data_IF_578278639849
#
_entry.id   IF_578278639849
#
_cell.length_a   1.000
_cell.length_b   1.000
_cell.length_c   1.000
_cell.angle_alpha   90.00
_cell.angle_beta   90.00
_cell.angle_gamma   90.00
#
_symmetry.space_group_name_H-M   'P 1'
#
loop_
_entity.id
_entity.type
_entity.pdbx_description
1 polymer ?
#
# COMPACT_ATOMS: atom_id res chain seq x y z
N UNK A 1 -12.01 7.02 -6.25
CA UNK A 1 -10.26 6.96 -6.76
C UNK A 1 -11.14 5.61 -7.53
N UNK A 2 -10.20 5.54 -8.68
CA UNK A 2 -10.10 4.49 -9.48
C UNK A 2 -9.60 3.15 -8.92
N UNK A 3 -9.79 2.23 -9.11
CA UNK A 3 -9.31 0.58 -8.51
C UNK A 3 -7.82 0.54 -8.70
N UNK A 4 -7.24 0.90 -9.82
CA UNK A 4 -5.60 1.42 -10.07
C UNK A 4 -5.02 2.02 -9.21
N UNK A 5 -5.45 3.54 -8.61
CA UNK A 5 -5.52 3.98 -7.50
C UNK A 5 -5.09 4.04 -6.60
N UNK A 6 -6.52 3.03 -5.98
CA UNK A 6 -6.50 2.80 -4.52
C UNK A 6 -5.73 1.35 -4.39
N UNK A 7 -4.99 0.59 -5.65
CA UNK A 7 -4.12 -0.47 -5.22
C UNK A 7 -2.92 0.08 -5.26
N UNK A 8 -2.46 0.97 -5.55
CA UNK A 8 -1.12 1.49 -5.51
C UNK A 8 -1.03 2.39 -4.37
N UNK A 9 -2.23 2.92 -3.64
CA UNK A 9 -2.28 3.18 -2.65
C UNK A 9 -2.15 2.33 -1.20
N UNK A 10 -3.27 1.45 -1.65
CA UNK A 10 -2.68 0.12 -0.54
C UNK A 10 -1.14 -0.36 -1.12
N UNK A 11 -0.71 -0.41 -1.70
CA UNK A 11 0.82 -0.96 -1.65
C UNK A 11 1.66 -0.26 -1.24
N UNK A 12 1.02 1.49 -1.41
CA UNK A 12 2.51 2.22 -0.31
C UNK A 12 1.99 2.43 0.55
N UNK A 13 1.25 1.85 1.19
CA UNK A 13 0.21 1.71 2.75
C UNK A 13 0.95 0.22 3.18
N UNK A 14 1.46 -0.72 2.52
CA UNK A 14 1.68 -2.33 2.70
C UNK A 14 3.18 -1.87 2.69
N UNK A 15 3.99 -1.41 2.11
CA UNK A 15 5.13 -1.06 2.28
C UNK A 15 5.54 -0.31 3.83
N UNK A 16 4.65 0.42 4.27
CA UNK A 16 5.02 1.44 5.36
C UNK A 16 4.65 0.73 6.31
N UNK A 17 3.64 -0.05 6.71
CA UNK A 17 3.00 -1.29 7.55
C UNK A 17 3.30 -2.05 7.76
N UNK A 18 4.09 -2.75 6.97
CA UNK A 18 4.55 -4.08 6.78
C UNK A 18 5.94 -4.02 6.03
N UNK A 19 6.69 -3.56 6.26
CA UNK A 19 7.83 -3.42 5.63
C UNK A 19 9.57 -4.83 5.36
N UNK A 20 8.38 -5.50 6.49
CA UNK A 20 9.31 -6.91 6.74
C UNK A 20 8.82 -7.66 5.84
N UNK A 21 7.81 -7.84 4.97
CA UNK A 21 7.46 -8.96 3.87
C UNK A 21 7.94 -8.64 2.89
N UNK A 22 8.85 -7.17 2.54
CA UNK A 22 9.86 -7.07 1.20
C UNK A 22 10.98 -7.22 1.75
N UNK A 23 11.55 -8.35 1.39
CA UNK A 23 13.27 -8.43 1.40
C UNK A 23 13.85 -7.85 0.29
N UNK A 24 15.43 -7.67 0.57
CA UNK A 24 15.80 -6.75 -0.57
C UNK A 24 15.32 -7.21 -1.93
N UNK A 25 15.30 -9.07 -2.20
CA UNK A 25 15.33 -9.72 -3.41
C UNK A 25 13.87 -9.02 -3.80
N UNK A 26 12.28 -8.96 -3.27
CA UNK A 26 11.39 -8.49 -3.71
C UNK A 26 11.69 -6.98 -4.12
N UNK A 27 12.30 -6.21 -3.07
CA UNK A 27 12.67 -4.87 -3.45
C UNK A 27 12.75 -4.41 -4.68
N UNK A 28 14.42 -5.21 -5.17
CA UNK A 28 15.06 -5.31 -6.27
C UNK A 28 14.16 -5.84 -6.79
N UNK A 29 13.65 -6.84 -7.35
CA UNK A 29 12.72 -7.29 -8.15
C UNK A 29 11.44 -5.70 -9.02
N UNK A 30 10.66 -5.29 -7.97
CA UNK A 30 9.84 -4.46 -7.98
C UNK A 30 10.66 -3.26 -8.33
N UNK A 31 11.79 -2.76 -8.43
CA UNK A 31 12.46 -1.60 -8.95
C UNK A 31 12.41 -1.75 -9.94
N UNK A 32 13.38 -3.22 -10.55
CA UNK A 32 13.49 -3.75 -11.97
C UNK A 32 12.20 -3.63 -12.64
N UNK A 33 11.23 -4.52 -12.20
CA UNK A 33 9.45 -3.78 -12.61
C UNK A 33 9.51 -2.80 -13.31
N UNK A 34 9.36 -2.00 -12.12
CA UNK A 34 8.98 -0.51 -12.45
C UNK A 34 9.64 0.86 -13.37
N UNK A 35 10.66 0.30 -13.21
CA UNK A 35 12.41 1.51 -14.06
C UNK A 35 11.67 2.06 -15.31
N UNK A 36 11.50 0.66 -16.48
CA UNK A 36 11.31 1.01 -17.57
C UNK A 36 10.25 1.37 -17.66
N UNK A 37 8.66 1.60 -17.05
CA UNK A 37 7.31 1.60 -16.98
C UNK A 37 6.77 3.09 -17.30
N UNK A 38 6.34 3.53 -18.06
CA UNK A 38 5.76 4.82 -17.80
C UNK A 38 5.62 5.23 -16.72
N UNK A 39 4.94 6.58 -16.29
CA UNK A 39 4.49 7.05 -15.16
C UNK A 39 2.78 7.12 -15.41
N UNK A 40 2.66 6.02 -15.44
CA UNK A 40 1.02 6.15 -15.57
C UNK A 40 0.44 4.77 -14.51
N UNK A 41 -0.56 5.25 -14.29
CA UNK A 41 -1.25 4.77 -12.73
C UNK A 41 -1.68 3.25 -13.31
N UNK A 42 -2.31 2.80 -14.38
CA UNK A 42 -3.02 1.95 -14.50
C UNK A 42 -1.63 1.12 -14.86
N UNK A 43 -0.94 1.32 -15.66
CA UNK A 43 0.23 0.61 -16.38
C UNK A 43 1.17 0.03 -14.94
N UNK A 44 1.38 1.21 -13.75
CA UNK A 44 1.94 0.47 -12.93
C UNK A 44 1.03 -0.30 -11.65
N UNK A 45 0.17 0.05 -11.84
CA UNK A 45 -0.91 -1.00 -11.19
C UNK A 45 -1.10 -2.25 -11.33
N UNK A 46 -1.11 -2.06 -12.67
CA UNK A 46 -1.56 -3.72 -13.45
C UNK A 46 -0.18 -4.56 -13.11
N UNK A 47 0.93 -3.90 -13.52
CA UNK A 47 2.42 -4.25 -13.20
C UNK A 47 2.61 -5.09 -11.82
N UNK A 48 2.33 -4.26 -10.49
CA UNK A 48 2.92 -4.62 -9.11
C UNK A 48 1.93 -5.49 -9.17
N UNK A 49 0.38 -5.25 -9.45
CA UNK A 49 -0.39 -6.68 -8.92
C UNK A 49 -0.40 -8.27 -9.53
N UNK A 50 0.00 -7.99 -10.82
CA UNK A 50 0.73 -9.39 -11.36
C UNK A 50 2.18 -9.60 -10.97
N UNK A 51 2.92 -8.49 -10.29
CA UNK A 51 4.44 -9.44 -9.56
C UNK A 51 3.97 -9.97 -8.15
N UNK A 52 2.93 -9.51 -7.42
CA UNK A 52 2.42 -9.83 -6.15
C UNK A 52 1.99 -11.12 -6.08
N UNK A 53 0.95 -11.70 -7.35
CA UNK A 53 0.35 -12.83 -7.74
C UNK A 53 1.35 -14.12 -7.19
N UNK A 54 2.94 -13.71 -7.25
CA UNK A 54 3.77 -14.92 -7.02
C UNK A 54 4.21 -14.82 -5.36
N UNK A 55 3.20 -14.14 -4.42
CA UNK A 55 3.61 -13.95 -3.22
C UNK A 55 2.27 -14.34 -2.36
N UNK A 56 1.73 -15.13 -1.98
CA UNK A 56 0.73 -15.65 -1.26
C UNK A 56 0.21 -14.21 -0.41
N UNK A 57 1.49 -14.34 0.58
CA UNK A 57 1.52 -13.76 1.76
C UNK A 57 1.98 -12.10 1.60
N UNK A 58 1.86 -11.53 0.59
CA UNK A 58 2.11 -10.26 0.02
C UNK A 58 0.56 -10.15 -0.47
N UNK A 59 0.11 -10.84 -1.51
CA UNK A 59 -1.41 -11.07 -2.00
C UNK A 59 -2.38 -10.80 -0.54
N UNK A 60 -2.31 -11.47 0.43
CA UNK A 60 -3.46 -11.51 1.64
C UNK A 60 -3.18 -10.39 2.38
N UNK A 61 -2.00 -9.68 2.10
CA UNK A 61 -1.99 -8.85 3.31
C UNK A 61 -2.16 -7.33 2.49
N UNK A 62 -1.98 -7.26 1.29
CA UNK A 62 -2.62 -6.46 -0.07
C UNK A 62 -4.36 -5.91 0.20
N UNK A 63 -4.63 -7.63 0.49
CA UNK A 63 -6.04 -7.73 0.53
C UNK A 63 -6.54 -6.98 1.40
N UNK A 64 -6.19 -7.37 2.93
CA UNK A 64 -6.59 -7.16 4.15
C UNK A 64 -6.20 -5.36 4.57
N UNK A 65 -5.60 -4.57 3.86
CA UNK A 65 -5.29 -3.09 3.62
C UNK A 65 -6.86 -2.68 2.71
N UNK A 66 -6.97 -2.84 1.49
CA UNK A 66 -8.01 -2.58 0.85
C UNK A 66 -9.43 -2.86 1.37
N UNK A 67 -9.51 -4.05 2.07
CA UNK A 67 -10.31 -4.41 2.53
C UNK A 67 -11.33 -3.26 3.82
N UNK A 68 -9.75 -3.00 4.65
CA UNK A 68 -9.88 -1.98 5.45
C UNK A 68 -10.26 -0.35 5.50
N UNK A 69 -9.78 -0.09 3.72
CA UNK A 69 -9.96 1.07 3.13
C UNK A 69 -11.31 1.23 3.00
N UNK A 70 -11.99 0.18 2.57
CA UNK A 70 -13.94 -0.01 2.10
C UNK A 70 -14.22 -0.10 3.32
N UNK A 71 -14.18 -0.05 4.66
CA UNK A 71 -15.10 -0.02 5.38
C UNK A 71 -14.88 0.91 6.23
N UNK A 72 -13.85 1.62 5.91
CA UNK A 72 -13.88 3.43 6.83
C UNK A 72 -14.29 4.22 5.47
N UNK A 73 -14.59 3.78 4.53
CA UNK A 73 -15.47 4.55 3.29
C UNK A 73 -16.92 4.67 3.02
N UNK A 74 -16.86 3.35 4.07
CA UNK A 74 -18.63 2.93 4.13
C UNK A 74 -19.50 3.34 5.15
N UNK A 75 -18.86 4.52 5.95
CA UNK A 75 -19.40 5.05 7.15
C UNK A 75 -20.65 6.05 6.50
N UNK A 76 -21.31 6.39 5.23
CA UNK A 76 -22.21 7.03 4.87
C UNK A 76 -23.17 5.90 4.21
N UNK A 77 -23.05 4.48 4.30
CA UNK A 77 -24.23 3.72 4.10
C UNK A 77 -23.93 2.51 5.53
N UNK A 78 -24.87 2.24 5.89
CA UNK A 78 -24.18 0.75 7.23
C UNK A 78 -25.41 0.13 6.27
N UNK A 79 -24.44 -0.73 5.90
CA UNK A 79 -25.05 -2.38 5.62
C UNK A 79 -24.33 -3.40 6.58
N UNK A 80 -25.29 -4.39 6.98
CA UNK A 80 -24.95 -5.01 8.33
C UNK A 80 -23.64 -6.25 7.98
N UNK A 81 -23.19 -6.04 7.13
CA UNK A 81 -22.04 -6.93 6.98
C UNK A 81 -20.99 -6.39 7.92
N UNK A 82 -20.98 -5.02 7.71
CA UNK A 82 -19.68 -4.44 8.63
C UNK A 82 -19.50 -4.39 9.50
N UNK A 83 -20.53 -4.45 10.47
CA UNK A 83 -20.88 -4.75 11.99
C UNK A 83 -19.90 -6.25 12.31
N UNK A 84 -19.94 -7.14 12.00
CA UNK A 84 -19.43 -8.37 12.26
C UNK A 84 -17.47 -8.44 11.61
N UNK A 85 -17.25 -7.98 10.65
CA UNK A 85 -16.37 -7.33 10.34
C UNK A 85 -15.24 -6.76 11.29
N UNK A 86 -15.93 -5.98 11.66
CA UNK A 86 -15.83 -4.74 12.73
C UNK A 86 -15.30 -5.48 14.33
N UNK A 87 -16.22 -6.45 14.75
CA UNK A 87 -15.70 -7.24 15.94
C UNK A 87 -14.62 -7.87 15.85
N UNK A 88 -13.60 -8.14 14.91
CA UNK A 88 -12.40 -9.06 14.29
C UNK A 88 -11.53 -8.10 14.42
N UNK A 89 -11.46 -6.76 14.48
CA UNK A 89 -10.31 -6.10 14.05
C UNK A 89 -9.64 -5.85 16.18
N UNK A 90 -8.51 -5.04 16.76
CA UNK A 90 -8.02 -5.22 17.86
C UNK A 90 -8.00 -3.42 17.64
N UNK A 91 -9.07 -2.94 18.31
CA UNK A 91 -9.09 -1.38 18.35
C UNK A 91 -7.98 -1.27 18.46
N UNK A 92 -7.45 -0.36 17.97
CA UNK A 92 -6.02 0.43 18.51
C UNK A 92 -7.10 1.87 17.87
N UNK A 93 -6.80 3.07 18.53
CA UNK A 93 -7.59 3.94 18.45
C UNK A 93 -6.90 5.12 17.22
N UNK A 94 -7.96 5.40 16.36
CA UNK A 94 -7.54 5.69 14.95
C UNK A 94 -8.23 7.39 15.41
N UNK A 95 -7.21 8.11 15.80
CA UNK A 95 -7.64 9.40 15.43
C UNK A 95 -7.20 9.81 14.07
N UNK A 96 -8.08 10.45 13.43
CA UNK A 96 -8.29 11.11 11.95
C UNK A 96 -7.34 12.30 12.09
N UNK A 97 -5.78 11.91 11.97
CA UNK A 97 -4.95 13.11 11.28
C UNK A 97 -5.41 12.71 9.43
N UNK A 98 -5.50 14.29 9.63
CA UNK A 98 -5.82 14.10 7.71
C UNK A 98 -4.26 14.04 7.44
N UNK A 99 -4.18 12.82 6.88
CA UNK A 99 -3.13 12.44 6.03
C UNK A 99 -2.94 13.30 5.06
N UNK A 100 -1.56 13.67 4.61
CA UNK A 100 -0.94 14.74 3.36
C UNK A 100 -1.46 13.91 2.39
N UNK A 101 -1.75 14.31 1.51
CA UNK A 101 -2.34 13.91 -0.25
C UNK A 101 -0.86 13.12 -0.82
N UNK A 102 -0.28 12.13 -0.62
CA UNK A 102 0.56 12.00 -1.32
C UNK A 102 0.22 11.49 -2.83
N UNK A 103 1.48 12.58 -3.40
CA UNK A 103 0.60 12.15 -5.14
C UNK A 103 1.55 11.54 -5.31
N UNK A 104 0.59 10.47 -6.19
CA UNK A 104 0.66 9.05 -6.21
C UNK A 104 1.48 9.40 -7.82
N UNK A 105 2.85 8.70 -8.14
CA UNK A 105 3.79 8.84 -9.45
C UNK A 105 4.72 8.02 -9.22
N UNK A 106 5.20 7.44 -10.20
CA UNK A 106 6.60 6.12 -10.29
C UNK A 106 7.74 6.57 -9.12
N UNK A 107 8.09 7.89 -9.49
CA UNK A 107 8.63 8.42 -8.19
C UNK A 107 8.98 8.52 -7.16
N UNK A 108 7.21 8.54 -6.27
CA UNK A 108 7.12 8.11 -5.01
C UNK A 108 6.83 6.79 -4.54
N UNK A 109 6.60 5.63 -5.70
CA UNK A 109 6.62 4.38 -5.75
C UNK A 109 7.88 3.77 -5.72
N UNK A 110 8.92 4.20 -6.35
CA UNK A 110 10.35 4.17 -6.22
C UNK A 110 10.62 4.91 -4.69
N UNK A 111 10.74 5.73 -3.92
CA UNK A 111 10.89 5.53 -2.83
C UNK A 111 10.86 5.33 -1.87
N UNK A 112 9.37 4.58 -2.17
CA UNK A 112 8.61 3.86 -0.79
C UNK A 112 9.17 2.03 -1.00
N UNK A 113 9.72 2.24 -2.29
CA UNK A 113 10.00 0.21 -2.67
C UNK A 113 11.76 0.38 -2.05
N UNK A 114 12.63 1.35 -1.82
CA UNK A 114 14.06 1.38 -1.04
C UNK A 114 13.58 1.21 0.22
N UNK A 115 14.72 0.14 0.68
CA UNK A 115 14.50 0.42 2.41
C UNK A 115 14.59 1.70 3.05
N UNK A 116 14.12 2.04 4.06
CA UNK A 116 13.93 3.03 4.74
C UNK A 116 15.64 3.14 5.44
N UNK A 117 16.41 3.71 4.66
CA UNK A 117 17.98 4.07 5.08
C UNK A 117 17.61 4.46 6.28
N UNK A 118 18.39 4.44 7.50
CA UNK A 118 18.37 4.74 8.91
C UNK A 118 19.21 6.21 8.35
N UNK A 119 18.10 7.22 8.50
CA UNK A 119 18.44 9.02 8.65
C UNK A 119 20.04 9.10 9.07
N UNK A 120 20.88 9.03 8.11
CA UNK A 120 21.81 9.69 8.78
C UNK A 120 22.17 10.90 8.99
N UNK A 121 21.90 11.63 10.44
CA UNK A 121 21.51 12.92 11.04
C UNK A 121 22.94 13.41 10.22
N UNK A 122 22.25 15.12 9.98
CA UNK A 122 23.65 15.71 9.20
C UNK A 122 24.30 15.91 10.67
N UNK A 123 25.62 15.93 10.56
CA UNK A 123 26.53 15.21 11.21
C UNK A 123 27.09 16.81 11.32
N UNK A 124 26.57 17.99 12.20
CA UNK A 124 26.91 19.15 12.51
C UNK A 124 28.45 19.46 13.19
#
# INVERSE_FOLDING_TARGET
MSFYHQNLEAFLKLLEEQPQLFNNSHRQDLMELIEPLPDDIETLSIAIASWYENYDDIVDAQLEILNSAILINNDSEQTSTSKLALARLPLTNISSVPKPKIELNKETLKNAIQPLSKTTPPQL
#
